data_IF_755353111813
#
_entry.id   IF_755353111813
#
_cell.length_a   1.000
_cell.length_b   1.000
_cell.length_c   1.000
_cell.angle_alpha   90.00
_cell.angle_beta   90.00
_cell.angle_gamma   90.00
#
_symmetry.space_group_name_H-M   'P 1'
#
loop_
_entity.id
_entity.type
_entity.pdbx_description
1 polymer ?
#
# COMPACT_ATOMS: atom_id res chain seq x y z
N UNK A 1 15.90 -0.77 -2.66
CA UNK A 1 14.71 -0.36 -2.05
C UNK A 1 14.63 0.62 -1.55
N UNK A 2 13.90 1.93 -1.30
CA UNK A 2 14.23 3.33 -0.48
C UNK A 2 14.03 3.21 0.71
N UNK A 3 14.73 2.64 1.53
CA UNK A 3 14.42 2.25 3.16
C UNK A 3 14.05 3.41 3.88
N UNK A 4 13.71 4.77 3.25
CA UNK A 4 13.22 5.55 3.87
C UNK A 4 11.40 5.83 3.07
N UNK A 5 10.61 5.12 3.17
CA UNK A 5 9.55 4.74 2.68
C UNK A 5 8.69 5.62 3.99
N UNK A 6 8.05 6.19 3.49
CA UNK A 6 6.74 7.07 4.70
C UNK A 6 6.08 5.99 5.42
N UNK A 7 5.66 6.30 6.78
CA UNK A 7 4.39 5.49 6.99
C UNK A 7 3.50 5.54 6.50
N UNK A 8 2.68 4.72 6.31
CA UNK A 8 0.87 5.02 5.82
C UNK A 8 0.37 6.13 6.37
N UNK A 9 0.15 6.93 6.07
CA UNK A 9 -0.93 8.23 5.85
C UNK A 9 -2.51 8.08 6.51
N UNK A 10 -3.18 7.02 5.85
CA UNK A 10 -4.18 6.68 5.77
C UNK A 10 -4.22 4.89 5.84
N UNK A 11 -4.74 4.18 6.64
CA UNK A 11 -5.36 2.66 6.54
C UNK A 11 -7.36 2.35 6.52
N UNK A 12 -7.62 1.41 6.20
CA UNK A 12 -8.53 1.45 5.85
C UNK A 12 -9.06 0.09 5.27
N UNK A 13 -10.41 -0.07 5.83
CA UNK A 13 -10.99 -1.60 4.97
C UNK A 13 -11.88 -1.08 3.80
N UNK A 14 -12.19 -1.83 2.95
CA UNK A 14 -13.27 -1.65 1.81
C UNK A 14 -13.79 -2.96 1.86
N UNK A 15 -15.28 -3.10 2.03
CA UNK A 15 -15.87 -4.16 1.80
C UNK A 15 -16.02 -4.22 0.29
N UNK A 16 -15.94 -5.45 -0.06
CA UNK A 16 -16.01 -5.53 -1.20
C UNK A 16 -17.07 -7.05 -1.71
N UNK A 17 -17.88 -7.47 -0.24
CA UNK A 17 -18.74 -7.84 -0.56
C UNK A 17 -19.73 -8.81 0.98
N UNK A 18 -20.37 -9.13 1.25
CA UNK A 18 -20.97 -9.13 2.61
C UNK A 18 -20.27 -9.58 3.74
N UNK A 19 -19.28 -10.54 3.27
CA UNK A 19 -18.71 -11.61 4.02
C UNK A 19 -17.29 -10.79 3.99
N UNK A 20 -16.64 -10.36 3.06
CA UNK A 20 -15.29 -10.02 2.95
C UNK A 20 -15.34 -7.99 3.13
N UNK A 21 -13.91 -7.79 3.53
CA UNK A 21 -13.51 -6.63 3.27
C UNK A 21 -12.08 -6.93 3.40
N UNK A 22 -11.46 -5.77 2.50
CA UNK A 22 -10.05 -5.88 2.05
C UNK A 22 -9.68 -4.69 3.01
N UNK A 23 -8.53 -5.19 3.85
CA UNK A 23 -7.42 -4.22 3.72
C UNK A 23 -6.84 -3.65 3.37
N UNK A 24 -6.47 -2.25 3.70
CA UNK A 24 -5.35 -1.45 2.35
C UNK A 24 -4.84 0.10 3.43
N UNK A 25 -3.75 0.09 2.69
CA UNK A 25 -3.24 1.37 3.41
C UNK A 25 -2.62 2.89 2.05
N UNK A 26 -2.07 3.69 2.50
CA UNK A 26 -1.80 4.29 1.20
C UNK A 26 -0.91 5.18 1.90
N UNK A 27 0.67 4.93 1.28
CA UNK A 27 2.17 5.47 1.33
C UNK A 27 2.41 6.41 0.32
N UNK A 28 3.34 7.17 0.82
CA UNK A 28 4.16 8.14 0.01
C UNK A 28 3.82 9.51 -0.19
N UNK A 29 3.65 9.95 -1.15
CA UNK A 29 3.54 11.12 -1.64
C UNK A 29 2.00 11.18 -1.81
N UNK A 30 1.24 12.13 -1.40
CA UNK A 30 -0.43 12.49 -1.14
C UNK A 30 -0.36 12.85 -2.35
N UNK A 31 -0.06 13.61 -3.45
CA UNK A 31 -0.01 14.28 -4.56
C UNK A 31 0.75 13.35 -5.74
N UNK A 32 1.15 11.84 -5.31
CA UNK A 32 2.34 11.59 -6.64
C UNK A 32 1.35 10.83 -7.09
N UNK A 33 1.98 10.49 -8.15
CA UNK A 33 1.84 9.07 -9.56
C UNK A 33 1.08 8.04 -8.50
N UNK A 34 -0.19 7.37 -9.04
CA UNK A 34 -0.78 6.29 -8.41
C UNK A 34 -0.13 5.19 -8.70
N UNK A 35 0.10 4.20 -7.76
CA UNK A 35 0.73 2.99 -7.95
C UNK A 35 -0.58 2.22 -7.00
N UNK A 36 -0.58 0.78 -7.36
CA UNK A 36 -0.70 -0.45 -6.60
C UNK A 36 0.18 -1.59 -6.14
N UNK A 37 0.81 -1.89 -5.24
CA UNK A 37 1.85 -3.02 -4.67
C UNK A 37 0.47 -4.13 -4.90
N UNK A 38 1.10 -5.57 -5.39
CA UNK A 38 0.15 -6.86 -5.38
C UNK A 38 1.01 -7.80 -4.86
N UNK A 39 0.82 -8.10 -3.03
CA UNK A 39 1.60 -9.11 -2.86
C UNK A 39 1.67 -10.71 -3.51
N UNK A 40 2.83 -11.37 -3.27
CA UNK A 40 2.97 -13.07 -3.42
C UNK A 40 2.52 -13.86 -2.82
N UNK A 41 2.01 -14.81 -3.93
CA UNK A 41 1.26 -16.23 -3.24
C UNK A 41 -0.08 -15.77 -3.28
N UNK A 42 -1.04 -16.94 -3.23
CA UNK A 42 -2.14 -16.54 -2.35
C UNK A 42 -1.99 -16.48 -0.56
N UNK A 43 -2.97 -15.07 0.00
CA UNK A 43 -2.92 -15.29 0.78
C UNK A 43 -1.67 -14.96 1.91
N UNK A 44 -1.01 -14.58 0.52
CA UNK A 44 0.44 -13.69 2.00
C UNK A 44 0.51 -12.32 2.79
N UNK A 45 -0.81 -11.46 2.02
CA UNK A 45 -0.49 -10.46 2.81
C UNK A 45 0.35 -9.42 2.23
N UNK A 46 0.17 -8.00 2.69
CA UNK A 46 1.77 -6.94 2.99
C UNK A 46 2.03 -6.34 4.18
N UNK A 47 3.63 -6.48 3.99
CA UNK A 47 4.76 -6.04 5.29
C UNK A 47 4.77 -4.38 5.35
N UNK A 48 5.26 -3.78 6.02
CA UNK A 48 5.39 -2.36 5.99
C UNK A 48 6.85 -2.56 5.47
N UNK A 49 7.59 -3.03 4.29
CA UNK A 49 8.59 -3.00 3.70
C UNK A 49 8.13 -2.93 2.48
N UNK A 50 6.64 -3.28 2.01
CA UNK A 50 6.28 -3.19 0.44
C UNK A 50 6.36 -2.01 -0.34
N UNK A 51 6.11 -0.72 1.02
CA UNK A 51 6.61 0.38 0.67
C UNK A 51 7.81 0.79 0.27
N UNK A 52 8.79 0.00 0.47
CA UNK A 52 10.35 0.42 0.07
C UNK A 52 10.48 0.00 -1.93
N UNK A 53 9.89 -0.36 -2.34
CA UNK A 53 9.48 -0.24 -3.71
C UNK A 53 9.33 0.69 -4.49
N UNK A 54 8.48 1.41 -3.99
CA UNK A 54 8.20 2.53 -4.78
C UNK A 54 9.09 4.05 -4.11
N UNK A 55 8.98 5.07 -4.99
CA UNK A 55 10.09 6.19 -4.43
C UNK A 55 9.10 6.74 -3.78
N UNK A 56 9.26 7.93 -2.52
CA UNK A 56 8.26 8.07 -1.07
C UNK A 56 7.89 9.75 -1.82
N UNK A 57 8.93 10.14 -2.85
CA UNK A 57 8.19 11.66 -3.03
C UNK A 57 8.16 11.53 -4.18
N UNK A 58 7.45 10.36 -5.06
CA UNK A 58 7.07 10.24 -6.97
C UNK A 58 5.60 9.24 -6.37
N UNK A 59 5.50 8.48 -5.77
CA UNK A 59 4.48 7.88 -5.86
C UNK A 59 3.23 7.75 -4.39
N UNK A 60 2.15 7.84 -4.82
CA UNK A 60 0.93 7.56 -3.95
C UNK A 60 0.55 5.60 -3.96
N UNK A 61 1.46 5.31 -2.96
CA UNK A 61 1.52 4.01 -2.86
C UNK A 61 0.35 2.88 -2.32
N UNK A 62 -0.66 2.19 -2.99
CA UNK A 62 -1.79 1.69 -2.22
C UNK A 62 -1.21 -0.30 -1.76
N UNK A 63 -1.03 -0.10 -1.25
CA UNK A 63 -1.00 -1.82 -0.28
C UNK A 63 -1.78 -2.36 0.17
#
# INVERSE_FOLDING_TARGET
MYQSAKPAYEVGKLKVSDIHALHYELSGNKDGAPVIFVHGGPGGGCDPKDRWFFNPEKYKARS
#
